data_IF_961569149347
#
_entry.id   IF_961569149347
#
_cell.length_a   1.000
_cell.length_b   1.000
_cell.length_c   1.000
_cell.angle_alpha   90.00
_cell.angle_beta   90.00
_cell.angle_gamma   90.00
#
_symmetry.space_group_name_H-M   'P 1'
#
loop_
_entity.id
_entity.type
_entity.pdbx_description
1 polymer ?
#
# COMPACT_ATOMS: atom_id res chain seq x y z
N UNK A 1 4.34 -22.02 6.29
CA UNK A 1 3.48 -21.87 5.33
C UNK A 1 2.77 -20.69 4.85
N UNK A 2 3.14 -20.00 3.82
CA UNK A 2 2.11 -19.01 3.61
C UNK A 2 1.26 -19.22 2.56
N UNK A 3 -0.26 -18.90 2.54
CA UNK A 3 -0.83 -19.37 1.49
C UNK A 3 -0.69 -18.14 0.18
N UNK A 4 -0.57 -19.06 -0.63
CA UNK A 4 -0.99 -17.96 -2.04
C UNK A 4 -2.31 -16.95 -2.21
N UNK A 5 -2.91 -16.66 -1.76
CA UNK A 5 -3.80 -15.31 -1.98
C UNK A 5 -4.31 -14.99 -3.43
N UNK A 6 -3.21 -14.70 -4.38
CA UNK A 6 -3.35 -14.44 -5.59
C UNK A 6 -3.75 -15.38 -6.42
N UNK A 7 -3.16 -16.98 -6.21
CA UNK A 7 -3.48 -17.96 -6.83
C UNK A 7 -5.20 -18.73 -6.21
N UNK A 8 -5.73 -18.61 -4.78
CA UNK A 8 -6.83 -19.04 -4.66
C UNK A 8 -8.02 -17.76 -4.97
N UNK A 9 -7.12 -16.66 -5.07
CA UNK A 9 -8.39 -15.83 -6.40
C UNK A 9 -9.14 -16.07 -7.60
N UNK A 10 -7.60 -16.44 -8.28
CA UNK A 10 -8.02 -16.81 -9.32
C UNK A 10 -8.91 -18.02 -9.51
N UNK A 11 -8.89 -18.80 -8.76
CA UNK A 11 -9.53 -20.37 -8.77
C UNK A 11 -10.54 -20.36 -8.14
N UNK A 12 -10.73 -19.31 -7.51
CA UNK A 12 -12.17 -19.19 -6.89
C UNK A 12 -12.50 -20.09 -5.73
N UNK A 13 -11.02 -20.69 -4.78
CA UNK A 13 -11.48 -21.06 -3.63
C UNK A 13 -11.76 -20.30 -2.60
N UNK A 14 -12.06 -20.79 -1.22
CA UNK A 14 -12.87 -20.30 0.18
C UNK A 14 -11.77 -19.41 0.64
N UNK A 15 -11.05 -18.53 0.49
CA UNK A 15 -10.46 -17.49 1.20
C UNK A 15 -11.33 -16.62 2.55
N UNK A 16 -10.74 -17.55 4.04
CA UNK A 16 -11.19 -17.66 5.31
C UNK A 16 -10.21 -15.97 5.58
N UNK A 17 -11.56 -14.71 5.52
CA UNK A 17 -10.84 -13.69 6.07
C UNK A 17 -10.22 -13.30 7.61
N UNK A 18 -10.24 -14.43 8.47
CA UNK A 18 -10.28 -14.82 9.54
C UNK A 18 -8.53 -14.51 9.49
N UNK A 19 -7.81 -15.17 8.87
CA UNK A 19 -6.30 -14.96 8.70
C UNK A 19 -5.77 -13.09 8.74
N UNK A 20 -6.69 -12.59 7.65
CA UNK A 20 -6.25 -11.52 6.77
C UNK A 20 -6.40 -10.40 7.76
N UNK A 21 -7.81 -10.70 8.85
CA UNK A 21 -8.54 -9.67 9.92
C UNK A 21 -7.58 -9.99 10.53
N UNK A 22 -6.77 -10.98 11.38
CA UNK A 22 -6.12 -10.88 12.56
C UNK A 22 -4.85 -10.36 11.62
N UNK A 23 -4.04 -10.56 10.58
CA UNK A 23 -2.65 -10.01 10.03
C UNK A 23 -3.02 -8.24 10.03
N UNK A 24 -4.17 -8.14 9.52
CA UNK A 24 -4.55 -6.36 10.20
C UNK A 24 -4.64 -5.72 10.99
N UNK A 25 -4.98 -6.81 11.84
CA UNK A 25 -5.36 -6.54 13.53
C UNK A 25 -3.92 -6.39 14.12
N UNK A 26 -2.86 -7.23 13.30
CA UNK A 26 -0.98 -7.09 14.43
C UNK A 26 -0.86 -5.83 13.72
N UNK A 27 -1.09 -5.37 12.45
CA UNK A 27 -0.18 -4.98 11.71
C UNK A 27 -0.75 -3.62 12.47
N UNK A 28 -2.16 -3.14 12.97
CA UNK A 28 -2.60 -1.74 13.12
C UNK A 28 -2.24 -2.08 15.12
N UNK A 29 -2.60 -2.98 15.62
CA UNK A 29 -1.48 -2.96 16.87
C UNK A 29 0.00 -2.70 16.90
N UNK A 30 0.47 -3.32 16.22
CA UNK A 30 2.08 -2.54 16.20
C UNK A 30 2.29 -1.70 15.52
N UNK A 31 1.51 -0.39 14.40
CA UNK A 31 1.81 0.68 13.75
C UNK A 31 1.23 1.73 14.90
N UNK A 32 -0.09 1.41 15.93
CA UNK A 32 -0.91 2.21 15.69
C UNK A 32 -1.28 2.20 17.76
N UNK A 33 -0.77 1.31 18.49
CA UNK A 33 -0.96 0.85 19.75
C UNK A 33 0.69 1.93 20.17
N UNK A 34 0.08 2.76 21.78
CA UNK A 34 0.44 3.25 22.82
C UNK A 34 2.38 3.48 22.90
N UNK A 35 3.14 2.37 22.39
CA UNK A 35 4.65 2.81 22.68
C UNK A 35 5.17 3.88 21.48
N UNK A 36 4.34 3.49 20.05
CA UNK A 36 5.30 4.94 18.44
C UNK A 36 4.31 4.62 18.47
N UNK A 37 3.49 5.96 19.08
CA UNK A 37 2.55 6.93 18.66
C UNK A 37 2.80 7.32 17.34
N UNK A 38 3.25 6.84 16.02
CA UNK A 38 3.01 8.04 14.63
C UNK A 38 1.68 8.70 15.05
N UNK A 39 1.20 9.59 15.16
CA UNK A 39 -0.21 10.26 15.19
C UNK A 39 -0.89 9.77 14.03
N UNK A 40 -1.09 8.73 13.37
CA UNK A 40 -1.83 8.59 11.92
C UNK A 40 -3.18 8.83 12.47
N UNK A 41 -4.00 9.59 11.82
CA UNK A 41 -5.40 9.42 11.67
C UNK A 41 -5.74 8.19 11.08
N UNK A 42 -7.03 7.73 10.91
CA UNK A 42 -7.25 6.31 10.25
C UNK A 42 -7.25 6.43 8.79
N UNK A 43 -7.48 7.81 8.43
CA UNK A 43 -7.72 8.26 7.01
C UNK A 43 -5.96 8.39 6.54
N UNK A 44 -5.13 9.27 7.28
CA UNK A 44 -3.64 8.79 7.07
C UNK A 44 -3.06 7.85 6.84
N UNK A 45 -3.53 6.58 7.42
CA UNK A 45 -3.09 5.10 7.26
C UNK A 45 -3.60 4.53 5.94
N UNK A 46 -4.58 4.71 5.82
CA UNK A 46 -5.47 4.54 5.11
C UNK A 46 -4.85 5.07 3.08
N UNK A 47 -4.33 6.45 3.43
CA UNK A 47 -3.41 6.73 2.01
C UNK A 47 -2.38 6.65 1.94
N UNK A 48 -1.39 6.19 3.28
CA UNK A 48 0.01 5.95 3.35
C UNK A 48 0.12 4.24 2.53
N UNK A 49 -1.23 3.50 2.84
CA UNK A 49 -1.20 2.39 2.62
C UNK A 49 -1.93 2.25 0.56
N UNK A 50 -2.20 3.10 0.28
CA UNK A 50 -2.30 3.29 -1.24
C UNK A 50 -1.35 3.59 -1.67
N UNK A 51 -0.58 4.80 -1.59
CA UNK A 51 0.88 5.26 -1.76
C UNK A 51 1.70 4.55 -1.93
N UNK A 52 1.71 3.37 -1.07
CA UNK A 52 2.72 2.09 -0.66
C UNK A 52 2.31 1.20 -2.23
N UNK A 53 1.24 1.06 -2.12
CA UNK A 53 0.96 -0.22 -3.06
C UNK A 53 0.74 0.36 -4.50
N UNK A 54 0.70 1.61 -4.71
CA UNK A 54 1.14 2.32 -5.97
C UNK A 54 2.63 2.40 -6.16
N UNK A 55 3.43 2.72 -5.60
CA UNK A 55 4.96 2.90 -5.84
C UNK A 55 5.28 1.24 -5.76
N UNK A 56 4.36 0.23 -5.18
CA UNK A 56 5.29 -1.62 -5.54
C UNK A 56 4.77 -1.57 -6.72
N UNK A 57 3.44 -1.08 -7.18
CA UNK A 57 3.04 -1.48 -8.58
C UNK A 57 3.69 -0.40 -9.90
N UNK A 58 4.40 0.37 -9.51
CA UNK A 58 4.78 1.43 -10.13
C UNK A 58 4.20 2.35 -11.11
N UNK A 59 2.47 2.49 -10.74
CA UNK A 59 1.47 2.82 -10.75
C UNK A 59 1.10 4.37 -10.31
N UNK A 60 2.19 4.93 -9.55
CA UNK A 60 2.05 5.96 -8.68
C UNK A 60 1.79 7.32 -8.99
N UNK A 61 2.73 7.22 -10.78
CA UNK A 61 2.93 8.59 -11.72
C UNK A 61 0.81 8.60 -11.65
N UNK A 62 0.90 7.60 -12.21
CA UNK A 62 -0.53 7.50 -13.34
C UNK A 62 -1.70 7.88 -12.03
N UNK A 63 -1.50 7.33 -11.09
CA UNK A 63 -2.47 8.04 -9.83
C UNK A 63 -2.39 9.26 -9.84
N UNK A 64 -1.48 10.04 -9.28
CA UNK A 64 -1.20 11.13 -8.82
C UNK A 64 -1.61 12.32 -9.76
N UNK A 65 -1.25 11.79 -11.00
CA UNK A 65 -1.42 13.22 -12.60
C UNK A 65 -3.21 12.60 -12.34
N UNK A 66 -3.78 11.76 -12.11
CA UNK A 66 -5.67 10.93 -11.65
C UNK A 66 -5.66 12.12 -10.68
N UNK A 67 -5.64 12.58 -9.84
CA UNK A 67 -5.83 13.30 -8.46
C UNK A 67 -5.14 14.32 -8.79
N UNK A 68 -4.38 14.74 -9.43
CA UNK A 68 -3.58 15.82 -9.46
C UNK A 68 -3.76 16.73 -10.95
N UNK A 69 -5.03 16.16 -11.80
CA UNK A 69 -5.06 16.29 -13.07
C UNK A 69 -4.13 18.10 -13.73
N UNK A 70 -4.10 19.16 -13.08
CA UNK A 70 -2.98 20.32 -13.37
C UNK A 70 -1.47 19.66 -12.96
N UNK A 71 -1.20 18.82 -11.98
CA UNK A 71 0.70 18.65 -12.39
C UNK A 71 0.64 17.17 -13.11
N UNK A 72 1.89 17.66 -13.96
CA UNK A 72 2.31 16.58 -14.53
C UNK A 72 4.05 16.40 -13.63
N UNK A 73 3.84 15.22 -14.20
CA UNK A 73 5.40 14.92 -13.21
C UNK A 73 6.62 13.97 -14.50
N UNK A 74 7.34 14.88 -14.52
CA UNK A 74 8.61 15.55 -15.44
C UNK A 74 9.13 13.90 -15.79
N UNK A 75 9.64 13.16 -16.87
CA UNK A 75 10.34 12.00 -16.86
C UNK A 75 11.91 12.32 -15.97
N UNK A 76 12.13 13.22 -15.69
CA UNK A 76 13.10 13.48 -14.68
C UNK A 76 12.68 12.61 -12.87
N UNK A 77 11.60 13.13 -13.04
CA UNK A 77 10.96 12.40 -11.50
C UNK A 77 10.66 11.26 -11.45
N UNK A 78 10.55 10.42 -12.91
CA UNK A 78 10.19 9.22 -12.54
C UNK A 78 11.38 8.46 -12.22
N UNK A 79 12.54 8.83 -12.92
CA UNK A 79 13.92 7.98 -12.86
C UNK A 79 14.19 8.09 -11.29
N UNK A 80 14.26 9.48 -10.21
CA UNK A 80 14.04 9.65 -8.72
C UNK A 80 13.42 8.89 -8.06
N UNK A 81 12.19 8.64 -8.54
CA UNK A 81 10.99 8.17 -8.10
C UNK A 81 11.54 6.15 -8.48
N UNK A 82 12.16 5.93 -9.16
CA UNK A 82 12.35 4.10 -9.54
C UNK A 82 13.80 3.87 -8.66
N UNK A 83 14.47 5.18 -8.48
CA UNK A 83 15.33 5.30 -7.96
C UNK A 83 15.47 4.74 -6.13
N UNK A 84 14.37 5.45 -6.01
CA UNK A 84 13.99 5.53 -4.51
C UNK A 84 13.11 4.30 -4.02
N UNK A 85 12.78 3.97 -4.79
CA UNK A 85 11.97 2.20 -4.86
C UNK A 85 13.38 1.11 -4.73
N UNK A 86 13.99 1.34 -5.42
CA UNK A 86 15.18 0.15 -5.71
C UNK A 86 16.44 0.00 -4.64
N UNK A 87 16.71 1.11 -4.15
CA UNK A 87 17.22 1.14 -2.93
C UNK A 87 16.41 0.85 -1.28
#
# INVERSE_FOLDING_TARGET
>A
MIPNYGEMYRYGEPISSSFVESTINEVIAKRMVKKQQMQWSQQGAHYLLQTRIAVLNNDLKTRFEHWYPGIKLSEETDHYLSEAVAA
#
